data_IF_900614621211
#
_entry.id   IF_900614621211
#
_cell.length_a   1.000
_cell.length_b   1.000
_cell.length_c   1.000
_cell.angle_alpha   90.00
_cell.angle_beta   90.00
_cell.angle_gamma   90.00
#
_symmetry.space_group_name_H-M   'P 1'
#
loop_
_entity.id
_entity.type
_entity.pdbx_description
1 polymer ?
#
# COMPACT_ATOMS: atom_id res chain seq x y z
N UNK A 1 -5.03 -14.14 -7.98
CA UNK A 1 -4.81 -14.22 -6.42
C UNK A 1 -4.14 -13.91 -6.28
N UNK A 2 -2.40 -14.54 -5.81
CA UNK A 2 -1.25 -14.68 -5.42
C UNK A 2 -0.61 -12.67 -5.62
N UNK A 3 -0.80 -12.30 -6.94
CA UNK A 3 -0.33 -10.77 -7.09
C UNK A 3 -0.77 -10.12 -5.79
N UNK A 4 -2.46 -9.87 -6.08
CA UNK A 4 -3.13 -9.41 -5.06
C UNK A 4 -2.66 -9.31 -3.70
N UNK A 5 -2.31 -10.94 -3.57
CA UNK A 5 -2.13 -11.20 -2.04
C UNK A 5 -0.66 -10.27 -1.68
N UNK A 6 0.21 -10.65 -2.91
CA UNK A 6 1.98 -10.02 -2.72
C UNK A 6 1.82 -8.45 -2.25
N UNK A 7 0.89 -7.72 -3.41
CA UNK A 7 0.67 -6.36 -3.24
C UNK A 7 -0.16 -5.76 -1.94
N UNK A 8 -0.76 -6.96 -1.08
CA UNK A 8 -1.85 -6.28 0.17
C UNK A 8 -0.52 -6.35 1.07
N UNK A 9 -0.20 -7.34 1.34
CA UNK A 9 0.94 -7.68 2.26
C UNK A 9 2.51 -6.87 2.06
N UNK A 10 2.66 -6.42 1.12
CA UNK A 10 3.78 -5.66 0.72
C UNK A 10 3.40 -4.24 1.39
N UNK A 11 2.51 -3.53 0.57
CA UNK A 11 1.74 -2.38 1.61
C UNK A 11 1.26 -2.14 2.85
N UNK A 12 1.12 -3.22 3.11
CA UNK A 12 0.61 -3.04 4.77
C UNK A 12 2.07 -3.61 5.55
N UNK A 13 3.32 -3.80 5.16
CA UNK A 13 4.48 -3.42 5.61
C UNK A 13 5.03 -2.32 5.69
N UNK A 14 5.22 -1.63 4.45
CA UNK A 14 5.24 -0.73 3.96
C UNK A 14 4.67 0.92 5.27
N UNK A 15 3.27 0.84 4.89
CA UNK A 15 2.15 1.22 5.87
C UNK A 15 2.90 1.14 6.77
N UNK A 16 2.95 0.27 7.92
CA UNK A 16 3.33 -0.09 9.33
C UNK A 16 4.78 0.37 9.60
N UNK A 17 5.34 0.31 8.54
CA UNK A 17 7.13 0.80 8.97
C UNK A 17 6.88 2.32 8.79
N UNK A 18 6.14 2.79 7.66
CA UNK A 18 6.75 4.28 7.51
C UNK A 18 5.56 5.02 8.64
N UNK A 19 4.37 4.68 8.98
CA UNK A 19 3.81 5.19 10.54
C UNK A 19 4.68 4.89 11.82
N UNK A 20 5.84 3.57 11.78
CA UNK A 20 6.60 3.45 13.03
C UNK A 20 7.35 4.65 12.72
N UNK A 21 8.22 4.55 11.71
CA UNK A 21 9.59 5.66 11.80
C UNK A 21 8.70 7.18 11.73
N UNK A 22 7.77 7.44 11.50
CA UNK A 22 7.12 8.73 12.03
C UNK A 22 6.76 8.95 12.99
N UNK A 23 6.93 8.07 14.24
CA UNK A 23 6.39 8.19 15.73
C UNK A 23 8.10 8.78 16.35
N UNK A 24 8.86 8.08 15.58
CA UNK A 24 10.45 8.22 16.06
C UNK A 24 11.03 9.41 15.67
N UNK A 25 10.73 10.19 14.59
CA UNK A 25 11.38 11.14 14.09
C UNK A 25 10.98 12.87 14.89
N UNK A 26 11.93 13.58 14.69
CA UNK A 26 11.96 14.56 15.40
C UNK A 26 11.43 15.32 14.36
N UNK A 27 10.67 17.13 14.62
CA UNK A 27 10.66 18.21 13.43
C UNK A 27 11.54 18.54 12.82
N UNK A 28 11.74 17.67 11.38
CA UNK A 28 12.89 18.08 10.49
C UNK A 28 12.28 17.94 9.45
N UNK A 29 13.14 17.97 7.88
CA UNK A 29 12.75 17.55 6.77
C UNK A 29 12.85 15.84 6.27
N UNK A 30 13.76 15.52 7.20
CA UNK A 30 13.55 14.08 7.17
C UNK A 30 12.04 13.19 7.37
N UNK A 31 11.16 14.32 7.85
CA UNK A 31 9.87 13.65 7.70
C UNK A 31 9.26 13.03 6.67
N UNK A 32 9.74 13.66 5.32
CA UNK A 32 9.14 13.16 3.90
C UNK A 32 9.74 11.84 3.29
N UNK A 33 10.92 11.35 4.32
CA UNK A 33 10.96 9.76 3.99
C UNK A 33 9.56 8.69 4.36
N UNK A 34 9.35 8.82 5.66
CA UNK A 34 8.34 8.23 6.03
C UNK A 34 7.42 8.45 5.47
N UNK A 35 6.68 9.58 5.13
CA UNK A 35 5.34 10.47 4.71
C UNK A 35 5.46 9.76 3.30
N UNK A 36 6.65 9.86 2.23
CA UNK A 36 6.24 8.77 1.12
C UNK A 36 6.09 7.20 1.71
N UNK A 37 6.94 6.64 2.14
CA UNK A 37 6.84 5.31 2.29
C UNK A 37 5.20 5.20 3.19
N UNK A 38 4.39 5.55 3.72
CA UNK A 38 3.57 5.15 4.07
C UNK A 38 2.71 5.73 3.05
N UNK A 39 2.89 6.68 1.96
CA UNK A 39 1.90 6.75 0.51
C UNK A 39 2.23 5.47 -0.33
N UNK A 40 3.31 4.97 -0.07
CA UNK A 40 3.70 3.75 -1.18
C UNK A 40 2.42 2.48 -1.06
N UNK A 41 2.72 2.65 0.56
CA UNK A 41 2.23 1.52 1.22
C UNK A 41 0.46 1.17 1.00
N UNK A 42 0.00 2.98 1.53
CA UNK A 42 -1.66 2.68 1.29
C UNK A 42 -1.65 2.73 -0.34
N UNK A 43 -1.12 3.20 -1.29
CA UNK A 43 -1.08 2.90 -3.20
C UNK A 43 -1.27 1.27 -3.12
N UNK A 44 -0.17 1.01 -2.47
CA UNK A 44 -0.35 -0.70 -3.07
C UNK A 44 -1.38 -1.54 -2.41
N UNK A 45 -2.14 -1.01 -1.52
CA UNK A 45 -3.31 -1.33 -0.49
C UNK A 45 -4.51 -1.32 -0.97
N UNK A 46 -4.64 -0.41 -1.90
CA UNK A 46 -5.52 0.04 -2.52
C UNK A 46 -5.22 -0.63 -4.04
N UNK A 47 -4.04 -0.57 -4.78
CA UNK A 47 -4.22 -1.77 -5.63
C UNK A 47 -4.69 -3.14 -5.67
N UNK A 48 -3.88 -3.81 -4.79
CA UNK A 48 -4.35 -5.18 -4.30
C UNK A 48 -5.76 -5.23 -4.11
N UNK A 49 -6.61 -4.47 -3.56
CA UNK A 49 -8.20 -4.30 -3.39
C UNK A 49 -8.84 -4.46 -4.60
N UNK A 50 -7.95 -3.44 -5.88
CA UNK A 50 -8.84 -3.30 -7.42
C UNK A 50 -8.23 -4.69 -8.07
N UNK A 51 -7.03 -5.06 -7.90
CA UNK A 51 -6.68 -6.66 -8.59
C UNK A 51 -7.24 -8.00 -7.69
N UNK A 52 -7.79 -7.61 -6.43
CA UNK A 52 -8.84 -8.66 -5.77
C UNK A 52 -10.04 -8.59 -6.65
N UNK A 53 -11.41 -7.24 -6.67
CA UNK A 53 -11.60 -7.49 -7.52
C UNK A 53 -12.57 -8.07 -8.86
N UNK A 54 -10.95 -7.26 -9.59
CA UNK A 54 -11.37 -7.66 -10.91
C UNK A 54 -11.40 -9.31 -10.85
N UNK A 55 -10.64 -10.00 -9.98
CA UNK A 55 -10.60 -11.23 -9.74
C UNK A 55 -12.05 -11.77 -9.62
N UNK A 56 -12.55 -11.19 -8.82
CA UNK A 56 -13.80 -11.73 -8.02
C UNK A 56 -14.98 -11.28 -9.14
N UNK A 57 -14.86 -10.20 -9.93
CA UNK A 57 -15.73 -9.63 -10.95
C UNK A 57 -14.90 -9.21 -12.04
N UNK A 58 -14.84 -9.62 -13.25
CA UNK A 58 -13.59 -9.49 -13.73
C UNK A 58 -14.36 -8.23 -14.58
N UNK A 59 -13.89 -7.50 -15.09
CA UNK A 59 -14.27 -6.53 -15.76
C UNK A 59 -14.33 -6.36 -17.14
N UNK A 60 -13.52 -7.32 -17.80
CA UNK A 60 -13.06 -7.96 -18.98
C UNK A 60 -14.26 -8.90 -19.71
N UNK A 61 -15.59 -9.23 -18.53
CA UNK A 61 -16.47 -9.79 -19.14
C UNK A 61 -17.78 -9.59 -18.93
N UNK A 62 -17.88 -7.73 -18.80
CA UNK A 62 -18.58 -7.11 -18.68
C UNK A 62 -19.49 -6.36 -20.30
N UNK A 63 -18.73 -6.71 -21.33
CA UNK A 63 -18.39 -6.16 -22.20
C UNK A 63 -19.69 -7.31 -23.47
#
# INVERSE_FOLDING_TARGET
MASAIIELVLGVILLAVGLWWWTVMGPSFAFLAPTILAGVGGALIVAAIATFLDIKSPTSRKL
#
